data_IF_529982202810
#
_entry.id   IF_529982202810
#
_cell.length_a   1.000
_cell.length_b   1.000
_cell.length_c   1.000
_cell.angle_alpha   90.00
_cell.angle_beta   90.00
_cell.angle_gamma   90.00
#
_symmetry.space_group_name_H-M   'P 1'
#
loop_
_entity.id
_entity.type
_entity.pdbx_description
1 polymer ?
#
# COMPACT_ATOMS: atom_id res chain seq x y z
N UNK A 1 44.40 24.77 16.02
CA UNK A 1 43.94 23.69 14.66
C UNK A 1 43.14 23.09 15.94
N UNK A 2 41.66 22.81 15.91
CA UNK A 2 41.09 22.48 16.92
C UNK A 2 41.01 20.66 16.31
N UNK A 3 41.46 19.64 17.04
CA UNK A 3 41.04 18.52 16.75
C UNK A 3 40.13 17.75 16.78
N UNK A 4 39.28 16.98 15.43
CA UNK A 4 37.76 17.07 15.44
C UNK A 4 37.68 15.83 16.89
N UNK A 5 36.64 16.06 17.48
CA UNK A 5 35.83 15.00 18.71
C UNK A 5 35.65 13.76 17.97
N UNK A 6 35.89 12.61 17.95
CA UNK A 6 35.48 11.34 17.63
C UNK A 6 34.19 11.02 18.56
N UNK A 7 33.21 10.70 18.30
CA UNK A 7 32.30 10.39 18.99
C UNK A 7 32.39 8.97 19.33
N UNK A 8 32.60 8.60 20.33
CA UNK A 8 31.87 6.85 19.80
C UNK A 8 30.54 6.39 20.19
N UNK A 9 29.72 6.42 19.42
CA UNK A 9 28.13 6.00 19.56
C UNK A 9 28.74 4.26 19.93
N UNK A 10 27.39 4.41 21.12
CA UNK A 10 27.29 3.11 21.56
C UNK A 10 26.97 2.06 20.44
N UNK A 11 27.24 1.04 20.69
CA UNK A 11 26.71 0.04 19.68
C UNK A 11 24.94 -0.38 19.93
N UNK A 12 24.91 -0.07 21.26
CA UNK A 12 23.23 -0.64 21.81
C UNK A 12 22.55 0.22 21.42
N UNK A 13 23.24 2.02 21.21
CA UNK A 13 22.09 2.61 20.47
C UNK A 13 21.82 2.65 19.13
N UNK A 14 23.10 1.97 18.22
CA UNK A 14 23.07 2.00 17.20
C UNK A 14 21.90 0.59 16.82
N UNK A 15 22.26 -0.55 18.05
CA UNK A 15 20.98 -1.60 17.20
C UNK A 15 19.75 -1.24 17.88
N UNK A 16 19.28 -0.43 18.60
CA UNK A 16 18.08 0.60 18.83
C UNK A 16 17.53 1.22 17.43
N UNK A 17 18.58 2.03 16.98
CA UNK A 17 18.10 2.72 15.68
C UNK A 17 17.77 1.97 14.73
N UNK A 18 18.54 0.47 14.71
CA UNK A 18 18.20 -0.08 13.34
C UNK A 18 16.78 -1.23 14.00
N UNK A 19 16.48 -1.07 14.66
CA UNK A 19 15.14 -1.97 15.18
C UNK A 19 14.15 -0.84 15.01
N UNK A 20 14.20 0.57 14.78
CA UNK A 20 13.32 1.77 14.84
C UNK A 20 13.32 2.31 13.41
N UNK A 21 14.51 1.91 12.42
CA UNK A 21 14.40 1.89 11.35
C UNK A 21 13.63 0.68 10.27
N UNK A 22 13.38 -0.62 10.79
CA UNK A 22 13.32 -1.49 10.24
C UNK A 22 11.52 -1.99 10.03
N UNK A 23 10.97 -0.69 11.34
CA UNK A 23 9.63 -1.16 11.18
C UNK A 23 8.47 -0.65 9.10
N UNK A 24 8.82 -1.19 8.67
CA UNK A 24 7.60 -0.99 6.91
C UNK A 24 6.61 -1.97 7.73
N UNK A 25 5.94 -0.24 7.65
CA UNK A 25 4.36 -0.56 7.77
C UNK A 25 3.78 -1.10 6.92
N UNK A 26 3.74 -2.56 6.15
CA UNK A 26 3.09 -2.72 4.41
C UNK A 26 1.43 -2.38 4.88
N UNK A 27 0.95 -0.99 4.75
CA UNK A 27 -0.50 -0.63 4.62
C UNK A 27 -1.54 -1.64 3.59
N UNK A 28 -2.41 -2.15 4.09
CA UNK A 28 -3.33 -3.02 3.34
C UNK A 28 -4.04 -1.52 2.31
N UNK A 29 -4.20 -1.74 0.74
CA UNK A 29 -4.21 -0.90 0.30
C UNK A 29 -5.91 -1.03 0.31
N UNK A 30 -6.89 0.14 0.30
CA UNK A 30 -8.30 -0.22 0.01
C UNK A 30 -8.76 0.67 -1.32
N UNK A 31 -9.18 -0.43 -2.27
CA UNK A 31 -9.46 0.31 -3.52
C UNK A 31 -10.74 0.82 -3.85
N UNK A 32 -11.46 1.16 -3.13
CA UNK A 32 -13.02 2.19 -2.91
C UNK A 32 -12.22 3.39 -2.70
N UNK A 33 -11.35 3.83 -2.50
CA UNK A 33 -10.13 5.24 -2.27
C UNK A 33 -9.50 5.47 -3.66
N UNK A 34 -9.38 4.39 -4.42
CA UNK A 34 -8.36 4.67 -5.66
C UNK A 34 -9.41 4.31 -6.59
N UNK A 35 -10.28 3.68 -6.55
CA UNK A 35 -11.36 3.12 -7.89
C UNK A 35 -12.44 3.15 -7.52
N UNK A 36 -13.22 3.84 -8.88
CA UNK A 36 -14.45 3.67 -9.22
C UNK A 36 -15.24 2.69 -10.37
N UNK A 37 -16.19 1.35 -10.06
CA UNK A 37 -16.46 0.80 -11.10
C UNK A 37 -17.51 1.74 -12.18
N UNK A 38 -17.17 1.63 -13.25
CA UNK A 38 -18.00 2.60 -14.20
C UNK A 38 -18.72 1.84 -15.02
N UNK A 39 -18.87 0.45 -15.18
CA UNK A 39 -19.67 -0.58 -15.72
C UNK A 39 -19.86 -1.80 -15.33
N UNK A 40 -20.66 -2.72 -15.40
CA UNK A 40 -20.72 -3.73 -15.70
C UNK A 40 -21.86 -4.85 -15.06
N UNK A 41 -22.64 -3.94 -14.84
CA UNK A 41 -24.58 -4.84 -14.23
C UNK A 41 -23.89 -5.77 -12.79
N UNK A 42 -22.96 -5.12 -11.73
CA UNK A 42 -22.63 -6.23 -10.66
C UNK A 42 -21.40 -7.58 -11.26
N UNK A 43 -21.02 -7.48 -12.47
CA UNK A 43 -19.72 -8.18 -13.27
C UNK A 43 -18.42 -7.79 -12.18
N UNK A 44 -18.49 -6.11 -11.81
CA UNK A 44 -17.38 -5.45 -11.10
C UNK A 44 -17.86 -5.76 -10.09
N UNK A 45 -17.00 -6.20 -8.77
CA UNK A 45 -17.45 -6.00 -7.61
C UNK A 45 -16.09 -5.79 -6.81
N UNK A 46 -16.01 -5.01 -5.78
CA UNK A 46 -14.55 -4.89 -4.67
C UNK A 46 -15.23 -5.62 -3.64
N UNK A 47 -14.57 -6.27 -3.40
CA UNK A 47 -15.20 -7.47 -1.87
C UNK A 47 -13.83 -6.80 -0.89
N UNK A 48 -13.81 -7.94 0.03
CA UNK A 48 -12.86 -8.26 1.20
C UNK A 48 -12.59 -6.84 2.02
N UNK A 49 -13.30 -5.61 2.02
CA UNK A 49 -13.13 -4.40 2.75
C UNK A 49 -12.42 -3.62 2.07
N UNK A 50 -12.63 -3.82 0.40
CA UNK A 50 -11.33 -2.88 -0.58
C UNK A 50 -10.14 -3.67 -0.95
N UNK A 51 -10.05 -4.79 -0.61
CA UNK A 51 -8.90 -5.48 -0.57
C UNK A 51 -8.72 -6.32 -2.11
N UNK A 52 -10.07 -6.62 -2.46
CA UNK A 52 -10.05 -7.52 -3.66
C UNK A 52 -11.25 -6.88 -5.06
N UNK A 53 -10.71 -6.32 -5.96
CA UNK A 53 -11.20 -6.34 -6.89
C UNK A 53 -11.65 -7.16 -7.86
N UNK A 54 -12.98 -7.75 -8.32
CA UNK A 54 -13.32 -8.86 -9.08
C UNK A 54 -13.97 -8.43 -10.60
N UNK A 55 -13.53 -8.49 -11.80
CA UNK A 55 -14.12 -8.27 -12.75
C UNK A 55 -14.35 -9.44 -13.38
N UNK A 56 -15.55 -9.67 -14.25
CA UNK A 56 -15.96 -10.69 -15.24
C UNK A 56 -16.82 -10.42 -16.48
N UNK A 57 -16.67 -11.67 -17.68
CA UNK A 57 -17.53 -10.84 -19.12
C UNK A 57 -17.70 -12.50 -19.37
N UNK A 58 -18.96 -12.33 -19.88
CA UNK A 58 -19.58 -13.27 -20.58
C UNK A 58 -20.24 -13.07 -22.12
N UNK A 59 -21.31 -13.30 -22.61
CA UNK A 59 -21.46 -13.72 -23.64
C UNK A 59 -22.21 -12.53 -23.64
N UNK A 60 -23.15 -11.58 -22.58
CA UNK A 60 -24.16 -10.54 -22.89
C UNK A 60 -23.04 -9.30 -22.45
N UNK A 61 -22.31 -8.72 -21.69
CA UNK A 61 -21.46 -8.08 -21.85
C UNK A 61 -20.41 -8.09 -20.62
N UNK A 62 -19.23 -7.33 -20.18
CA UNK A 62 -17.93 -7.70 -19.34
C UNK A 62 -18.45 -6.22 -18.21
N UNK A 63 -17.35 -5.97 -17.76
CA UNK A 63 -17.24 -5.03 -16.65
C UNK A 63 -15.63 -3.78 -16.63
N UNK A 64 -15.98 -2.81 -16.44
CA UNK A 64 -15.00 -1.66 -16.07
C UNK A 64 -14.87 -0.64 -15.05
N UNK A 65 -13.90 -0.81 -14.74
CA UNK A 65 -13.40 0.77 -13.46
C UNK A 65 -12.41 1.19 -14.10
N UNK A 66 -12.42 2.83 -13.09
CA UNK A 66 -11.55 4.07 -13.53
C UNK A 66 -11.00 4.57 -12.55
N UNK A 67 -9.66 4.68 -12.30
CA UNK A 67 -8.82 5.38 -11.51
C UNK A 67 -9.64 6.05 -10.88
N UNK A 68 -9.87 6.69 -9.79
CA UNK A 68 -10.31 8.28 -9.06
C UNK A 68 -9.23 8.79 -8.76
N UNK A 69 -8.39 10.30 -9.89
CA UNK A 69 -7.80 11.00 -9.83
C UNK A 69 -8.00 12.38 -9.03
#
# INVERSE_FOLDING_TARGET
MASPSTSNLSPKLLLVSVLFGSLVIASVGNLHKDFDITWGDGRAKILDNGQLLTLSLDKTSGSGFQSIE
#
